data_IF_019869558639
#
_entry.id   IF_019869558639
#
_cell.length_a   1.000
_cell.length_b   1.000
_cell.length_c   1.000
_cell.angle_alpha   90.00
_cell.angle_beta   90.00
_cell.angle_gamma   90.00
#
_symmetry.space_group_name_H-M   'P 1'
#
loop_
_entity.id
_entity.type
_entity.pdbx_description
1 polymer ?
#
# COMPACT_ATOMS: atom_id res chain seq x y z
N UNK A 1 6.08 -16.62 15.47
CA UNK A 1 5.70 -14.68 15.84
C UNK A 1 6.77 -14.28 16.94
N UNK A 2 6.84 -13.00 17.09
CA UNK A 2 7.39 -12.52 17.79
C UNK A 2 6.30 -11.40 18.59
N UNK A 3 5.91 -11.99 20.42
CA UNK A 3 4.78 -11.82 20.90
C UNK A 3 5.55 -10.44 21.26
N UNK A 4 4.37 -8.93 21.43
CA UNK A 4 4.36 -7.87 21.75
C UNK A 4 3.59 -7.84 22.88
N UNK A 5 3.64 -6.79 24.04
CA UNK A 5 2.41 -6.45 25.04
C UNK A 5 2.49 -4.83 25.07
N UNK A 6 1.99 -4.22 26.38
CA UNK A 6 2.54 -3.19 26.88
C UNK A 6 3.82 -2.76 27.51
N UNK A 7 4.70 -3.78 27.37
CA UNK A 7 5.92 -3.45 28.90
C UNK A 7 6.49 -3.88 27.98
N UNK A 8 7.09 -4.76 26.73
CA UNK A 8 7.83 -5.50 25.83
C UNK A 8 7.51 -5.62 24.53
N UNK A 9 7.95 -5.32 23.54
CA UNK A 9 8.40 -5.52 21.94
C UNK A 9 9.51 -5.01 21.56
N UNK A 10 9.92 -6.09 20.68
CA UNK A 10 11.44 -6.54 19.53
C UNK A 10 11.54 -5.27 19.03
N UNK A 11 12.71 -4.24 19.09
CA UNK A 11 12.68 -2.88 18.34
C UNK A 11 14.58 -3.01 17.66
N UNK A 12 14.66 -2.48 16.77
CA UNK A 12 15.72 -2.42 15.72
C UNK A 12 16.16 -1.19 16.70
N UNK A 13 17.56 -1.20 16.74
CA UNK A 13 18.64 0.10 16.61
C UNK A 13 18.61 1.23 15.48
N UNK A 14 19.03 2.17 15.67
CA UNK A 14 18.58 3.18 14.54
C UNK A 14 20.31 2.96 13.42
N UNK A 15 19.32 2.68 12.07
CA UNK A 15 20.44 2.57 10.84
C UNK A 15 21.32 3.50 10.62
N UNK A 16 23.01 3.17 11.66
CA UNK A 16 24.14 3.73 11.15
C UNK A 16 24.88 3.19 10.19
N UNK A 17 25.19 4.14 9.34
CA UNK A 17 26.17 3.77 8.35
C UNK A 17 27.34 3.58 8.98
N UNK A 18 28.09 2.36 8.42
CA UNK A 18 29.28 1.67 8.32
C UNK A 18 30.50 2.55 8.41
N UNK A 19 31.75 2.61 8.52
CA UNK A 19 32.82 3.06 8.44
C UNK A 19 33.59 2.44 6.85
N UNK A 20 33.96 3.26 6.08
CA UNK A 20 34.47 3.11 4.66
C UNK A 20 35.20 1.85 4.51
N UNK A 21 35.16 0.72 3.78
CA UNK A 21 35.36 -0.59 3.33
C UNK A 21 34.42 -1.77 4.19
N UNK A 22 33.42 -1.34 5.18
CA UNK A 22 33.05 -2.20 5.83
C UNK A 22 31.43 -2.21 5.01
N UNK A 23 30.69 -3.55 5.92
CA UNK A 23 29.24 -3.40 5.61
C UNK A 23 28.48 -3.68 6.72
N UNK A 24 27.39 -3.61 6.99
CA UNK A 24 26.21 -3.73 7.64
C UNK A 24 25.17 -5.30 7.15
N UNK A 25 25.00 -6.42 7.84
CA UNK A 25 23.96 -7.24 7.36
C UNK A 25 23.03 -7.50 8.31
N UNK A 26 21.46 -7.09 8.16
CA UNK A 26 20.43 -8.03 8.01
C UNK A 26 19.96 -9.01 8.32
N UNK A 27 19.74 -10.13 9.11
CA UNK A 27 19.36 -11.42 8.18
C UNK A 27 17.55 -11.81 9.14
N UNK A 28 17.04 -12.01 8.17
CA UNK A 28 16.08 -12.81 8.74
C UNK A 28 16.03 -14.34 8.22
N UNK A 29 15.58 -15.32 8.96
CA UNK A 29 15.47 -16.81 8.39
C UNK A 29 14.20 -17.46 9.32
N UNK A 30 13.65 -18.63 8.26
CA UNK A 30 12.81 -19.38 8.94
C UNK A 30 13.19 -20.02 10.48
N UNK A 31 14.38 -20.37 10.69
CA UNK A 31 15.07 -20.76 11.85
C UNK A 31 14.94 -19.90 12.95
N UNK A 32 14.37 -18.47 12.74
CA UNK A 32 14.08 -17.52 13.86
C UNK A 32 14.61 -16.62 14.01
N UNK A 33 16.02 -16.12 13.13
CA UNK A 33 16.73 -14.98 13.08
C UNK A 33 15.50 -13.94 12.67
N UNK A 34 15.09 -12.46 12.87
CA UNK A 34 14.39 -11.02 13.02
C UNK A 34 15.34 -9.94 12.88
N UNK A 35 15.35 -9.45 11.46
CA UNK A 35 16.51 -8.68 11.00
C UNK A 35 17.78 -8.28 11.62
N UNK A 36 18.55 -9.32 12.52
CA UNK A 36 19.42 -9.64 13.29
C UNK A 36 20.65 -8.87 13.01
N UNK A 37 21.28 -8.03 13.16
CA UNK A 37 22.24 -7.22 12.78
C UNK A 37 23.99 -7.50 12.94
N UNK A 38 24.27 -7.72 12.02
CA UNK A 38 26.04 -8.43 12.02
C UNK A 38 26.88 -7.20 11.21
N UNK A 39 28.18 -7.30 11.10
CA UNK A 39 28.83 -6.80 10.18
C UNK A 39 30.00 -7.59 9.30
N UNK A 40 30.48 -6.94 8.29
CA UNK A 40 31.54 -7.56 8.30
C UNK A 40 32.27 -6.60 7.02
N UNK A 41 33.75 -6.58 6.38
CA UNK A 41 34.75 -5.75 5.52
C UNK A 41 35.06 -6.60 4.29
N UNK A 42 34.56 -5.39 3.32
CA UNK A 42 34.57 -5.35 1.71
C UNK A 42 36.45 -5.84 1.42
N UNK A 43 36.27 -7.16 0.81
CA UNK A 43 37.83 -7.80 0.18
C UNK A 43 38.09 -6.90 -1.33
N UNK A 44 39.71 -6.68 -1.28
CA UNK A 44 39.77 -5.93 -2.56
C UNK A 44 40.61 -7.18 -3.80
N UNK A 45 39.89 -8.37 -3.36
CA UNK A 45 40.35 -9.30 -4.60
C UNK A 45 39.21 -10.01 -4.42
N UNK A 46 38.97 -10.44 -5.67
CA UNK A 46 37.36 -11.72 -5.52
C UNK A 46 37.91 -12.73 -5.73
N UNK A 47 38.13 -13.74 -4.52
CA UNK A 47 38.46 -15.27 -4.71
C UNK A 47 37.06 -16.08 -4.79
N UNK A 48 36.47 -16.01 -5.34
CA UNK A 48 34.65 -16.71 -5.44
C UNK A 48 34.39 -17.47 -6.02
N UNK A 49 34.22 -19.00 -5.99
CA UNK A 49 33.91 -19.61 -7.22
C UNK A 49 32.61 -19.35 -7.35
N UNK A 50 31.12 -19.09 -6.80
CA UNK A 50 29.73 -18.90 -6.30
C UNK A 50 29.71 -17.56 -6.87
N UNK A 51 27.84 -17.31 -6.99
CA UNK A 51 27.51 -16.48 -7.74
C UNK A 51 27.73 -14.76 -7.38
N UNK A 52 27.83 -14.22 -7.87
CA UNK A 52 28.36 -12.80 -8.12
C UNK A 52 27.49 -11.89 -8.63
N UNK A 53 27.08 -11.05 -7.35
CA UNK A 53 26.53 -9.70 -7.90
C UNK A 53 27.17 -8.65 -8.62
N UNK A 54 26.56 -8.18 -9.44
CA UNK A 54 27.50 -7.20 -9.74
C UNK A 54 26.91 -5.51 -9.70
N UNK A 55 26.82 -4.60 -8.78
CA UNK A 55 26.39 -3.68 -8.69
C UNK A 55 26.59 -2.59 -9.60
N UNK A 56 25.95 -1.67 -10.49
CA UNK A 56 26.10 -0.70 -11.71
C UNK A 56 25.39 0.55 -11.24
N UNK A 57 25.99 1.61 -10.55
CA UNK A 57 25.45 2.72 -9.85
C UNK A 57 25.18 3.74 -11.24
N UNK A 58 25.62 3.75 -12.34
CA UNK A 58 25.87 4.41 -13.80
C UNK A 58 24.33 4.15 -14.18
N UNK A 59 23.87 3.12 -14.13
CA UNK A 59 22.45 2.13 -14.65
C UNK A 59 21.59 2.69 -13.50
N UNK A 60 20.56 4.01 -13.96
CA UNK A 60 19.44 4.21 -13.09
C UNK A 60 18.18 4.06 -12.95
N UNK A 61 17.38 3.80 -12.67
CA UNK A 61 15.87 3.52 -12.67
C UNK A 61 14.91 4.39 -11.93
N UNK A 62 13.84 4.20 -11.42
CA UNK A 62 12.71 5.17 -10.33
C UNK A 62 13.10 5.43 -9.37
N UNK A 63 12.89 6.45 -8.74
CA UNK A 63 12.74 6.86 -7.52
C UNK A 63 11.80 5.92 -6.48
N UNK A 64 12.23 6.01 -5.25
CA UNK A 64 11.49 5.03 -4.22
C UNK A 64 10.43 6.21 -4.04
N UNK A 65 9.22 5.90 -3.48
CA UNK A 65 7.76 7.27 -3.22
C UNK A 65 8.48 5.93 -1.69
N UNK A 66 8.18 5.29 -1.13
CA UNK A 66 8.35 4.44 0.03
C UNK A 66 7.21 2.77 0.39
N UNK A 67 7.07 2.54 1.60
CA UNK A 67 6.68 1.71 1.45
C UNK A 67 5.24 2.07 3.33
N UNK A 68 4.44 0.67 2.63
CA UNK A 68 2.89 1.40 3.85
C UNK A 68 2.16 -0.24 4.30
N UNK A 69 1.31 0.49 4.69
CA UNK A 69 0.18 -0.33 5.06
C UNK A 69 -1.35 0.84 5.06
N UNK A 70 -2.35 0.21 4.81
CA UNK A 70 -3.63 0.78 5.39
C UNK A 70 -4.42 0.79 6.64
N UNK A 71 -4.93 1.41 6.95
CA UNK A 71 -5.35 2.47 8.78
C UNK A 71 -6.89 2.36 8.12
N UNK A 72 -7.68 1.01 8.09
CA UNK A 72 -8.74 0.52 7.70
C UNK A 72 -9.87 0.23 9.04
N UNK A 73 -10.70 0.59 9.49
CA UNK A 73 -11.86 0.64 10.44
C UNK A 73 -11.13 -0.56 11.40
N UNK A 74 -11.14 -1.44 10.44
CA UNK A 74 -10.87 -2.55 11.15
C UNK A 74 -9.55 -2.58 11.98
N UNK A 75 -8.57 -2.32 11.02
CA UNK A 75 -7.01 -1.99 11.44
C UNK A 75 -7.27 -1.06 12.85
N UNK A 76 -7.75 -0.05 12.90
CA UNK A 76 -7.63 1.05 13.97
C UNK A 76 -8.70 0.47 15.12
N UNK A 77 -10.08 -0.47 14.81
CA UNK A 77 -11.01 -0.95 16.11
C UNK A 77 -9.31 -1.42 16.95
N UNK A 78 -8.72 -2.86 16.25
CA UNK A 78 -8.03 -3.31 16.53
C UNK A 78 -6.97 -2.86 17.47
N UNK A 79 -5.84 -1.80 16.44
CA UNK A 79 -5.51 -0.92 17.63
C UNK A 79 -5.69 -0.39 18.80
N UNK A 80 -6.56 -0.02 18.79
CA UNK A 80 -7.81 0.56 19.82
C UNK A 80 -7.82 -0.49 20.99
N UNK A 81 -8.44 -1.49 20.56
CA UNK A 81 -8.78 -2.80 21.84
C UNK A 81 -7.47 -2.99 22.42
N UNK A 82 -6.21 -2.65 22.19
CA UNK A 82 -5.14 -2.65 23.33
C UNK A 82 -5.16 -1.37 24.46
N UNK A 83 -3.88 -2.08 25.34
CA UNK A 83 -3.97 -0.97 26.17
C UNK A 83 -3.22 0.50 25.62
N UNK A 84 -3.06 1.22 26.33
CA UNK A 84 -2.25 2.35 25.58
C UNK A 84 -0.81 1.83 25.56
N UNK A 85 0.03 1.64 25.98
CA UNK A 85 1.12 1.24 26.33
C UNK A 85 1.64 0.04 24.74
N UNK A 86 0.30 -1.09 24.89
CA UNK A 86 0.70 -1.92 23.84
C UNK A 86 0.34 -0.88 22.58
N UNK A 87 -0.56 -0.43 22.34
CA UNK A 87 -0.88 0.25 20.98
C UNK A 87 0.28 1.28 20.94
N UNK A 88 0.96 2.10 21.65
CA UNK A 88 2.43 2.78 21.57
C UNK A 88 3.34 1.72 21.14
N UNK A 89 3.34 0.52 21.56
CA UNK A 89 4.35 -0.14 20.97
C UNK A 89 3.89 -1.28 19.37
N UNK A 90 2.60 -1.03 18.91
CA UNK A 90 2.58 -1.55 18.22
C UNK A 90 2.44 -0.17 17.16
N UNK A 91 2.26 0.63 17.17
CA UNK A 91 2.42 2.09 16.22
C UNK A 91 4.21 2.41 15.83
N UNK A 92 4.94 2.06 17.12
CA UNK A 92 6.00 2.32 17.47
C UNK A 92 6.96 1.36 16.33
N UNK A 93 6.52 0.28 16.14
CA UNK A 93 7.12 -0.48 15.38
C UNK A 93 6.75 -0.69 13.99
N UNK A 94 5.91 -0.18 13.79
CA UNK A 94 5.52 0.65 12.11
C UNK A 94 6.66 1.60 12.01
N UNK A 95 5.94 2.75 12.22
CA UNK A 95 6.61 3.85 12.42
C UNK A 95 7.89 4.87 12.59
N UNK A 96 8.40 4.71 14.00
CA UNK A 96 9.53 5.06 14.84
C UNK A 96 10.79 4.42 14.07
N UNK A 97 11.88 5.13 14.25
CA UNK A 97 13.05 4.92 14.34
C UNK A 97 13.27 3.27 14.67
N UNK A 98 12.91 3.04 15.89
CA UNK A 98 13.21 1.81 16.50
C UNK A 98 12.23 0.79 15.68
N UNK A 99 11.95 0.95 15.01
CA UNK A 99 10.44 0.15 14.29
C UNK A 99 11.13 -0.29 12.75
N UNK A 100 10.15 -0.18 11.97
CA UNK A 100 10.80 -0.48 10.12
C UNK A 100 10.74 0.66 9.79
N UNK A 101 9.79 1.99 10.19
CA UNK A 101 9.71 3.49 9.44
C UNK A 101 9.16 3.51 8.15
N UNK A 102 7.75 2.80 8.23
CA UNK A 102 6.48 3.13 6.88
C UNK A 102 6.24 4.84 7.27
N UNK A 103 6.22 5.12 5.51
CA UNK A 103 6.49 6.31 4.98
C UNK A 103 4.74 6.57 4.15
N UNK A 104 4.12 5.63 3.93
CA UNK A 104 3.17 5.26 3.42
C UNK A 104 1.76 4.86 4.19
N UNK A 105 0.86 5.73 3.97
CA UNK A 105 -0.26 5.47 4.93
C UNK A 105 -1.57 5.25 3.62
N UNK A 106 -2.38 4.67 3.25
CA UNK A 106 -3.49 4.42 2.61
C UNK A 106 -4.91 4.66 3.74
N UNK A 107 -5.76 5.27 3.37
CA UNK A 107 -6.90 6.08 4.26
C UNK A 107 -8.17 5.63 3.56
N UNK A 108 -8.86 4.67 4.16
CA UNK A 108 -10.41 4.52 3.55
C UNK A 108 -11.42 5.53 3.52
N UNK A 109 -11.43 5.95 1.89
CA UNK A 109 -13.13 7.03 1.98
C UNK A 109 -14.21 6.52 2.34
N UNK A 110 -14.73 6.63 3.84
CA UNK A 110 -15.60 5.92 4.41
C UNK A 110 -15.47 4.36 4.68
N UNK A 111 -16.37 3.23 4.13
CA UNK A 111 -16.43 2.07 4.60
C UNK A 111 -15.68 0.93 3.42
N UNK A 112 -15.60 0.08 3.98
CA UNK A 112 -14.97 -0.81 3.04
C UNK A 112 -15.26 -2.45 3.59
N UNK A 113 -15.01 -3.45 2.60
CA UNK A 113 -15.25 -4.74 3.68
C UNK A 113 -14.93 -4.77 5.39
N UNK A 114 -13.62 -4.40 5.15
CA UNK A 114 -13.14 -4.18 6.30
C UNK A 114 -13.65 -3.25 7.50
N UNK A 115 -14.64 -3.08 7.67
CA UNK A 115 -15.52 -2.14 8.17
C UNK A 115 -16.82 -3.33 9.22
N UNK A 116 -17.01 -2.30 9.76
CA UNK A 116 -18.36 -2.98 11.03
C UNK A 116 -19.53 -3.36 10.10
N UNK A 117 -19.71 -1.90 9.32
CA UNK A 117 -21.10 -1.38 8.95
C UNK A 117 -20.53 -0.78 7.40
N UNK A 118 -21.52 -0.95 6.81
CA UNK A 118 -21.65 -0.35 5.31
C UNK A 118 -22.23 1.12 5.57
N UNK A 119 -21.27 2.27 5.05
CA UNK A 119 -21.59 3.82 5.54
C UNK A 119 -20.63 4.61 3.76
N UNK A 120 -21.57 5.63 3.79
CA UNK A 120 -20.66 6.80 3.39
C UNK A 120 -20.70 8.02 3.67
N UNK A 121 -20.11 9.24 3.39
CA UNK A 121 -19.96 10.42 4.24
C UNK A 121 -21.53 11.44 4.09
N UNK A 122 -22.12 11.48 3.22
CA UNK A 122 -23.42 11.72 2.78
C UNK A 122 -24.70 11.16 2.03
N UNK A 123 -25.33 10.00 3.41
CA UNK A 123 -26.13 8.80 2.82
C UNK A 123 -27.73 9.90 2.99
N UNK A 124 -27.62 11.04 3.39
CA UNK A 124 -29.16 11.80 2.60
C UNK A 124 -29.27 11.42 1.76
N UNK A 125 -31.03 11.34 1.07
CA UNK A 125 -30.85 10.93 -0.46
C UNK A 125 -30.82 12.08 -1.20
N UNK A 126 -29.93 12.43 -2.37
CA UNK A 126 -30.38 13.66 -3.27
C UNK A 126 -29.92 15.22 -2.98
N UNK A 127 -28.79 14.80 -2.06
CA UNK A 127 -28.00 15.97 -1.57
C UNK A 127 -26.93 16.01 -2.48
N UNK A 128 -27.46 17.09 -3.40
CA UNK A 128 -26.10 17.13 -4.42
C UNK A 128 -25.14 18.19 -4.19
N UNK A 129 -25.65 19.45 -3.37
CA UNK A 129 -24.64 20.33 -2.53
C UNK A 129 -24.27 20.00 -1.52
N UNK A 130 -24.00 18.35 -0.97
CA UNK A 130 -23.22 17.68 0.46
C UNK A 130 -23.34 18.78 0.99
N UNK A 131 -24.75 19.14 1.34
CA UNK A 131 -24.88 19.81 2.82
C UNK A 131 -24.83 19.11 3.72
N UNK A 132 -25.19 17.70 4.21
CA UNK A 132 -25.47 16.51 4.68
C UNK A 132 -23.79 15.92 5.12
N UNK A 133 -22.56 16.29 4.19
CA UNK A 133 -21.20 15.50 3.90
C UNK A 133 -21.01 15.70 5.27
N UNK A 134 -20.51 14.36 6.39
CA UNK A 134 -19.63 14.39 7.53
C UNK A 134 -19.12 13.44 7.84
N UNK A 135 -17.67 13.64 8.18
CA UNK A 135 -16.95 12.21 8.84
C UNK A 135 -17.60 11.24 9.72
N UNK A 136 -17.28 10.44 9.38
CA UNK A 136 -18.04 8.67 10.37
C UNK A 136 -17.18 9.23 11.95
N UNK A 137 -17.60 8.33 12.68
CA UNK A 137 -17.11 8.16 14.11
C UNK A 137 -16.13 7.06 14.01
N UNK A 138 -16.11 6.86 13.04
CA UNK A 138 -14.98 5.83 12.38
C UNK A 138 -13.86 6.95 12.15
N UNK A 139 -14.15 7.83 11.37
CA UNK A 139 -12.99 8.72 11.34
C UNK A 139 -12.18 9.75 12.58
N UNK A 140 -13.08 10.10 13.35
CA UNK A 140 -13.06 10.88 13.59
C UNK A 140 -12.51 10.77 15.21
N UNK A 141 -12.98 9.80 15.90
CA UNK A 141 -12.63 8.89 17.47
C UNK A 141 -11.34 8.06 17.09
N UNK A 142 -11.06 7.52 15.95
CA UNK A 142 -10.25 6.34 15.17
C UNK A 142 -9.44 6.71 14.86
N UNK A 143 -9.44 6.80 13.19
CA UNK A 143 -8.66 6.94 12.07
C UNK A 143 -7.50 7.74 12.55
N UNK A 144 -8.34 9.33 12.19
CA UNK A 144 -7.78 10.70 13.02
C UNK A 144 -6.77 10.90 14.37
N UNK A 145 -7.08 10.44 15.12
CA UNK A 145 -6.41 10.03 16.46
C UNK A 145 -5.13 9.57 16.15
N UNK A 146 -5.57 8.02 15.43
CA UNK A 146 -4.01 7.22 15.26
C UNK A 146 -3.19 7.82 14.26
N UNK A 147 -3.21 8.40 13.13
CA UNK A 147 -2.61 9.83 12.26
C UNK A 147 -1.91 10.31 12.99
N UNK A 148 -2.15 11.27 14.15
CA UNK A 148 -1.96 12.40 15.05
C UNK A 148 -0.76 11.91 15.43
N UNK A 149 -0.87 10.63 16.20
CA UNK A 149 0.17 9.80 17.10
C UNK A 149 1.30 9.10 15.80
N UNK A 150 0.84 8.31 15.06
CA UNK A 150 1.95 8.57 13.93
C UNK A 150 2.71 9.74 13.27
N UNK A 151 2.25 10.90 13.37
CA UNK A 151 2.79 12.07 12.69
C UNK A 151 4.02 12.16 13.70
N UNK A 152 3.55 12.16 15.01
CA UNK A 152 4.26 12.92 16.49
C UNK A 152 5.29 11.39 16.59
N UNK A 153 5.62 10.44 15.82
CA UNK A 153 6.37 9.16 15.93
C UNK A 153 7.41 9.10 14.92
N UNK A 154 7.07 9.80 13.83
CA UNK A 154 7.14 9.41 13.04
C UNK A 154 8.75 10.26 12.66
N UNK A 155 9.81 10.24 11.99
CA UNK A 155 10.64 11.48 11.98
C UNK A 155 10.97 11.16 10.21
N UNK A 156 10.49 10.10 9.50
CA UNK A 156 10.73 10.16 7.88
C UNK A 156 9.21 11.57 7.43
N UNK A 157 9.22 12.10 6.28
CA UNK A 157 7.81 12.85 5.95
C UNK A 157 6.91 11.27 5.50
N UNK A 158 5.31 11.28 6.21
CA UNK A 158 4.38 10.33 5.94
C UNK A 158 3.50 10.95 5.32
N UNK A 159 3.37 10.57 4.00
CA UNK A 159 2.42 10.48 2.40
C UNK A 159 1.09 9.68 2.94
N UNK A 160 0.06 10.18 3.32
CA UNK A 160 -1.41 9.60 3.03
C UNK A 160 -1.58 10.16 1.90
N UNK A 161 -2.27 8.57 1.16
CA UNK A 161 -3.03 8.83 -0.19
C UNK A 161 -4.77 7.89 0.25
N UNK A 162 -5.58 8.43 -0.25
CA UNK A 162 -6.98 7.87 -0.06
C UNK A 162 -7.79 7.43 -1.11
N UNK A 163 -8.44 6.27 -0.42
CA UNK A 163 -9.33 5.62 -2.13
C UNK A 163 -10.60 5.22 -1.64
N UNK A 164 -11.71 5.64 -2.49
CA UNK A 164 -13.17 5.58 -2.15
C UNK A 164 -13.36 3.61 -2.40
N UNK A 165 -14.28 3.20 -2.13
CA UNK A 165 -14.68 2.14 -1.92
C UNK A 165 -16.11 2.26 -3.08
N UNK A 166 -17.17 2.95 -2.34
CA UNK A 166 -18.29 3.15 -2.87
C UNK A 166 -18.85 4.98 -2.70
N UNK A 167 -19.35 5.56 -4.01
CA UNK A 167 -20.28 6.52 -3.36
C UNK A 167 -21.52 6.54 -3.16
N UNK A 168 -22.00 7.45 -2.19
CA UNK A 168 -23.21 7.34 -1.51
C UNK A 168 -24.39 6.38 -2.73
N UNK A 169 -25.42 5.87 -1.53
CA UNK A 169 -26.61 4.86 -2.34
C UNK A 169 -27.19 5.52 -3.52
N UNK A 170 -27.49 6.84 -2.92
CA UNK A 170 -28.50 7.55 -3.84
C UNK A 170 -27.63 8.33 -5.76
N UNK A 171 -26.85 8.00 -5.61
CA UNK A 171 -25.65 8.47 -6.31
C UNK A 171 -25.51 7.00 -7.45
N UNK A 172 -25.83 5.84 -6.82
CA UNK A 172 -25.51 4.97 -7.43
C UNK A 172 -26.66 4.03 -8.03
N UNK A 173 -26.50 3.53 -9.61
CA UNK A 173 -28.11 3.14 -10.88
C UNK A 173 -28.29 1.84 -9.77
N UNK A 174 -27.85 1.15 -8.51
CA UNK A 174 -28.20 0.02 -7.84
C UNK A 174 -28.97 0.85 -6.70
N UNK A 175 -28.73 1.67 -6.39
CA UNK A 175 -29.39 2.49 -5.15
C UNK A 175 -29.00 1.94 -3.40
N UNK A 176 -27.61 0.91 -3.91
CA UNK A 176 -27.33 0.35 -2.88
C UNK A 176 -25.47 1.02 -2.41
N UNK A 177 -24.73 0.96 -1.19
CA UNK A 177 -23.55 1.17 -1.13
C UNK A 177 -22.86 0.03 -1.65
N UNK A 178 -23.29 -1.55 -1.83
CA UNK A 178 -22.60 -2.63 -1.94
C UNK A 178 -23.39 -3.09 -3.37
N UNK A 179 -22.76 -4.25 -4.10
CA UNK A 179 -22.94 -4.71 -5.19
C UNK A 179 -22.64 -3.95 -6.10
N UNK A 180 -23.23 -4.57 -7.68
CA UNK A 180 -23.08 -3.78 -8.79
C UNK A 180 -23.52 -2.95 -9.58
N UNK A 181 -22.90 -1.70 -9.00
CA UNK A 181 -23.34 -0.72 -9.41
C UNK A 181 -22.93 0.58 -9.99
N UNK A 182 -23.33 1.01 -11.28
CA UNK A 182 -22.39 2.26 -11.61
C UNK A 182 -22.88 3.93 -10.91
N UNK A 183 -21.51 5.07 -11.13
CA UNK A 183 -22.53 5.66 -11.28
C UNK A 183 -23.81 6.15 -11.57
N UNK A 184 -24.78 6.67 -11.46
CA UNK A 184 -25.87 7.55 -12.53
C UNK A 184 -25.48 8.34 -13.26
N UNK A 185 -26.42 8.12 -14.56
CA UNK A 185 -26.38 9.49 -15.57
C UNK A 185 -24.72 9.14 -16.46
N UNK A 186 -23.91 10.12 -16.54
CA UNK A 186 -22.53 10.00 -17.48
C UNK A 186 -21.98 11.23 -16.85
N UNK A 187 -20.53 11.27 -17.28
CA UNK A 187 -19.13 12.16 -16.87
C UNK A 187 -19.89 13.50 -17.28
N UNK A 188 -19.67 14.66 -16.71
CA UNK A 188 -19.87 16.02 -16.59
C UNK A 188 -21.48 15.93 -16.27
N UNK A 189 -22.33 15.16 -15.74
CA UNK A 189 -23.64 15.74 -15.54
C UNK A 189 -23.71 15.98 -13.80
N UNK A 190 -24.72 16.05 -13.10
CA UNK A 190 -24.63 16.50 -11.64
C UNK A 190 -24.70 14.95 -10.79
N UNK A 191 -24.77 13.85 -11.38
CA UNK A 191 -23.87 12.93 -10.29
C UNK A 191 -22.32 12.27 -10.28
N UNK A 192 -21.99 13.05 -11.65
CA UNK A 192 -20.63 12.91 -11.24
C UNK A 192 -19.73 14.00 -10.87
N UNK A 193 -20.62 15.33 -10.92
CA UNK A 193 -20.13 16.38 -10.28
C UNK A 193 -20.25 16.44 -8.88
N UNK A 194 -21.42 15.85 -8.43
CA UNK A 194 -21.85 15.47 -6.93
C UNK A 194 -20.46 14.82 -6.37
N UNK A 195 -20.43 13.29 -6.99
CA UNK A 195 -19.14 12.45 -6.63
C UNK A 195 -17.97 13.38 -6.78
N UNK A 196 -17.05 14.38 -7.60
CA UNK A 196 -16.08 14.80 -7.49
C UNK A 196 -15.84 15.78 -6.61
N UNK A 197 -17.20 16.64 -6.39
CA UNK A 197 -17.35 17.16 -4.80
C UNK A 197 -16.95 16.47 -3.66
N UNK A 198 -17.62 15.39 -3.65
CA UNK A 198 -17.65 14.64 -2.61
C UNK A 198 -16.17 14.41 -1.77
N UNK A 199 -14.75 14.00 -2.95
CA UNK A 199 -13.26 14.03 -2.94
C UNK A 199 -12.80 15.25 -2.06
N UNK A 200 -13.51 16.54 -2.67
CA UNK A 200 -12.78 17.97 -2.09
C UNK A 200 -13.45 17.75 -0.81
N UNK A 201 -14.52 17.75 -0.87
CA UNK A 201 -15.22 18.07 1.16
C UNK A 201 -14.31 16.86 1.84
N UNK A 202 -14.10 15.86 1.09
CA UNK A 202 -13.10 14.69 2.03
C UNK A 202 -12.08 15.07 2.61
N UNK A 203 -11.31 15.79 1.83
CA UNK A 203 -9.86 16.57 1.59
C UNK A 203 -10.41 17.93 2.61
N UNK A 204 -11.30 18.54 2.48
CA UNK A 204 -11.56 19.81 3.05
C UNK A 204 -11.88 19.15 4.82
N UNK A 205 -12.74 18.15 4.73
CA UNK A 205 -13.20 18.14 6.27
C UNK A 205 -11.98 17.27 7.45
N UNK A 206 -10.96 16.90 5.92
CA UNK A 206 -9.71 16.05 6.66
C UNK A 206 -8.54 17.32 7.43
N UNK A 207 -8.56 18.24 6.50
CA UNK A 207 -7.78 18.95 6.29
C UNK A 207 -8.04 20.41 8.19
N UNK A 208 -9.79 20.50 8.05
CA UNK A 208 -9.72 21.14 9.43
C UNK A 208 -9.45 19.83 10.80
N UNK A 209 -8.94 19.03 10.15
CA UNK A 209 -7.96 18.27 11.39
C UNK A 209 -6.44 17.89 11.74
N UNK A 210 -5.65 19.02 10.61
CA UNK A 210 -4.35 19.09 10.13
C UNK A 210 -3.96 17.69 9.59
N UNK A 211 -4.81 16.86 8.38
CA UNK A 211 -4.45 15.86 7.88
C UNK A 211 -4.85 16.18 6.64
N UNK A 212 -3.42 15.74 5.56
CA UNK A 212 -2.97 16.60 4.32
C UNK A 212 -2.67 14.55 3.30
N UNK A 213 -3.54 15.01 2.60
CA UNK A 213 -3.39 13.80 1.62
C UNK A 213 -2.10 13.90 0.29
N UNK A 214 -1.30 13.28 0.35
CA UNK A 214 -0.68 13.25 -0.74
C UNK A 214 -1.16 12.92 -2.21
N UNK A 215 -1.41 12.03 -2.33
CA UNK A 215 -2.99 11.38 -3.29
C UNK A 215 -4.10 11.06 -3.17
N UNK A 216 -4.89 10.88 -4.20
CA UNK A 216 -6.53 9.99 -4.47
C UNK A 216 -6.14 9.08 -5.12
N UNK A 217 -6.88 7.96 -4.96
CA UNK A 217 -6.92 7.09 -6.01
C UNK A 217 -8.68 7.12 -6.65
N UNK A 218 -8.92 7.03 -8.11
CA UNK A 218 -10.37 7.50 -8.55
C UNK A 218 -11.09 6.38 -7.79
N UNK A 219 -10.80 5.18 -7.63
CA UNK A 219 -11.43 4.20 -7.27
C UNK A 219 -10.95 2.90 -6.49
N UNK A 220 -11.31 2.60 -5.41
CA UNK A 220 -10.74 1.40 -5.11
C UNK A 220 -11.59 -0.05 -6.01
N UNK A 221 -10.70 -0.93 -6.94
CA UNK A 221 -10.59 -1.94 -7.63
C UNK A 221 -12.04 -1.71 -8.60
N UNK A 222 -12.12 -0.63 -9.44
CA UNK A 222 -13.43 -0.49 -10.04
C UNK A 222 -13.75 -1.38 -11.47
N UNK A 223 -13.31 -2.59 -11.34
CA UNK A 223 -13.92 -3.61 -11.90
C UNK A 223 -14.15 -5.30 -11.00
N UNK A 224 -13.82 -4.80 -9.74
CA UNK A 224 -14.49 -5.76 -8.60
C UNK A 224 -15.79 -6.50 -8.43
N UNK A 225 -16.36 -5.52 -8.80
CA UNK A 225 -18.48 -6.37 -8.96
C UNK A 225 -18.45 -7.15 -9.92
N UNK A 226 -17.56 -7.28 -10.68
CA UNK A 226 -17.61 -7.81 -12.51
C UNK A 226 -17.07 -9.55 -12.10
N UNK A 227 -16.49 -9.78 -11.41
CA UNK A 227 -15.47 -10.63 -10.81
C UNK A 227 -16.21 -11.16 -9.18
N UNK A 228 -16.95 -10.61 -8.55
CA UNK A 228 -16.88 -11.72 -7.09
C UNK A 228 -18.81 -11.11 -6.74
N UNK A 229 -19.15 -11.85 -5.66
CA UNK A 229 -20.45 -11.48 -5.54
C UNK A 229 -20.67 -10.14 -4.57
N UNK A 230 -21.90 -9.94 -5.03
CA UNK A 230 -22.63 -8.10 -4.55
C UNK A 230 -22.13 -7.74 -2.94
N UNK A 231 -21.65 -8.49 -2.42
CA UNK A 231 -21.98 -8.18 -0.89
C UNK A 231 -20.99 -7.18 -0.01
N UNK A 232 -19.71 -6.80 -1.25
CA UNK A 232 -19.41 -5.43 -0.32
C UNK A 232 -19.25 -3.97 -0.86
N UNK A 233 -19.21 -2.85 -0.80
CA UNK A 233 -18.88 -2.15 -0.95
C UNK A 233 -18.21 -1.66 -2.49
N UNK A 234 -18.91 -1.11 -3.81
CA UNK A 234 -17.98 -1.46 -4.87
C UNK A 234 -18.51 0.01 -5.33
N UNK A 235 -17.95 0.12 -6.54
CA UNK A 235 -18.30 1.33 -7.46
C UNK A 235 -17.19 0.52 -8.96
N UNK A 236 -18.99 0.32 -9.77
CA UNK A 236 -18.21 -0.08 -11.50
C UNK A 236 -17.59 1.36 -11.92
N UNK A 237 -16.48 0.99 -12.95
CA UNK A 237 -15.73 2.18 -13.82
C UNK A 237 -15.09 1.21 -14.61
N UNK A 238 -15.58 1.53 -16.18
CA UNK A 238 -14.73 0.65 -17.06
C UNK A 238 -13.69 1.94 -17.10
N UNK A 239 -12.47 1.52 -18.02
CA UNK A 239 -11.28 2.38 -18.00
C UNK A 239 -11.88 3.86 -19.33
N UNK A 240 -12.74 3.70 -20.35
CA UNK A 240 -13.48 4.47 -20.78
C UNK A 240 -14.60 5.50 -19.60
N UNK A 241 -14.75 5.01 -18.70
CA UNK A 241 -15.45 6.01 -17.65
C UNK A 241 -14.50 6.69 -16.99
N UNK A 242 -13.64 6.13 -16.68
CA UNK A 242 -12.79 6.30 -15.20
C UNK A 242 -12.15 7.80 -15.94
N UNK A 243 -11.92 7.33 -17.59
CA UNK A 243 -11.55 8.58 -18.41
C UNK A 243 -12.20 9.56 -18.23
N UNK A 244 -13.28 9.76 -19.15
CA UNK A 244 -14.02 10.70 -18.74
C UNK A 244 -14.27 11.14 -17.29
N UNK A 245 -14.46 10.51 -16.70
CA UNK A 245 -15.03 11.40 -15.13
C UNK A 245 -13.80 12.34 -14.81
N UNK A 246 -12.58 12.02 -14.80
CA UNK A 246 -11.31 12.41 -14.71
C UNK A 246 -11.16 13.95 -15.85
N UNK A 247 -11.67 13.79 -16.61
CA UNK A 247 -12.14 14.75 -17.71
C UNK A 247 -12.91 16.11 -17.17
N UNK A 248 -14.01 15.07 -17.26
CA UNK A 248 -15.19 16.15 -17.28
C UNK A 248 -15.41 16.96 -15.42
N UNK A 249 -15.08 15.70 -14.32
CA UNK A 249 -15.67 16.45 -13.33
C UNK A 249 -14.21 16.41 -12.41
N UNK A 250 -13.66 15.02 -12.09
CA UNK A 250 -12.64 15.06 -10.47
C UNK A 250 -11.15 15.65 -11.17
N UNK A 251 -10.79 15.60 -12.33
CA UNK A 251 -9.62 16.20 -12.78
C UNK A 251 -9.83 17.83 -12.73
N UNK A 252 -10.54 18.30 -12.97
CA UNK A 252 -10.94 20.23 -12.73
C UNK A 252 -11.10 20.19 -10.87
N UNK A 253 -12.07 19.44 -10.66
CA UNK A 253 -12.63 19.69 -8.97
C UNK A 253 -11.25 19.93 -8.14
N UNK A 254 -10.00 19.09 -8.53
CA UNK A 254 -8.99 19.00 -7.62
C UNK A 254 -8.20 19.89 -7.86
N UNK A 255 -8.29 20.69 -9.52
CA UNK A 255 -7.64 21.22 -10.16
C UNK A 255 -7.83 23.09 -9.02
N UNK A 256 -9.19 22.85 -9.10
CA UNK A 256 -9.32 23.93 -8.67
C UNK A 256 -9.39 24.45 -7.21
N UNK A 257 -9.18 23.14 -6.72
CA UNK A 257 -9.58 23.11 -5.05
C UNK A 257 -8.24 23.58 -4.83
N UNK A 258 -7.66 23.91 -3.58
CA UNK A 258 -6.21 24.07 -2.23
C UNK A 258 -5.91 23.13 -2.36
N UNK A 259 -6.01 21.85 -2.99
CA UNK A 259 -5.39 20.82 -2.30
C UNK A 259 -4.39 20.54 -3.89
N UNK A 260 -2.80 20.04 -2.93
CA UNK A 260 -2.34 20.10 -4.01
C UNK A 260 -1.96 18.22 -4.31
N UNK A 261 -3.14 17.49 -3.68
CA UNK A 261 -3.12 16.23 -4.18
C UNK A 261 -2.91 15.35 -5.49
N UNK A 262 -1.98 14.25 -5.72
CA UNK A 262 -2.05 14.07 -6.83
C UNK A 262 -3.32 12.66 -7.23
N UNK A 263 -3.61 12.33 -8.35
CA UNK A 263 -4.47 11.77 -8.59
C UNK A 263 -3.60 10.50 -10.07
N UNK A 264 -4.45 9.04 -8.76
CA UNK A 264 -3.83 8.05 -9.21
C UNK A 264 -4.86 7.11 -9.79
N UNK A 265 -4.88 6.48 -10.93
CA UNK A 265 -6.36 5.74 -11.76
C UNK A 265 -5.80 4.11 -11.52
N UNK A 266 -6.71 3.25 -12.02
CA UNK A 266 -6.82 2.12 -11.79
C UNK A 266 -6.85 1.49 -10.53
N UNK A 267 -6.28 1.09 -10.04
CA UNK A 267 -6.20 0.85 -8.15
C UNK A 267 -6.80 -0.58 -8.52
N UNK A 268 -6.48 -0.99 -9.12
CA UNK A 268 -7.01 -2.50 -9.20
C UNK A 268 -5.60 -3.46 -9.78
N UNK A 269 -5.85 -5.07 -10.20
CA UNK A 269 -5.64 -5.33 -10.77
C UNK A 269 -4.29 -5.33 -11.67
N UNK A 270 -3.17 -5.56 -11.82
CA UNK A 270 -2.63 -5.34 -12.95
C UNK A 270 -2.29 -6.16 -14.03
N UNK A 271 -3.49 -7.35 -14.07
CA UNK A 271 -3.97 -7.77 -15.76
C UNK A 271 -4.65 -7.00 -16.71
N UNK A 272 -5.05 -6.00 -15.99
CA UNK A 272 -6.47 -4.92 -17.25
C UNK A 272 -5.01 -4.00 -17.36
N UNK A 273 -3.65 -4.03 -17.03
CA UNK A 273 -2.54 -3.36 -17.64
C UNK A 273 -2.02 -4.07 -18.77
N UNK A 274 -1.51 -3.08 -19.99
CA UNK A 274 -1.25 -1.83 -20.47
C UNK A 274 -2.18 -1.41 -20.72
N UNK A 275 -3.50 -2.09 -21.12
CA UNK A 275 -4.75 -1.63 -21.64
C UNK A 275 -5.51 -0.07 -21.44
N UNK A 276 -5.47 -0.08 -19.21
CA UNK A 276 -6.26 0.48 -18.90
C UNK A 276 -5.49 1.98 -19.07
N UNK A 277 -4.33 1.83 -18.77
CA UNK A 277 -3.68 3.05 -18.73
C UNK A 277 -3.24 3.54 -20.08
N UNK A 278 -3.58 2.90 -21.42
CA UNK A 278 -3.62 3.34 -22.50
C UNK A 278 -5.20 4.37 -23.47
N UNK A 279 -5.92 3.47 -22.17
CA UNK A 279 -7.60 4.08 -22.42
C UNK A 279 -7.20 5.85 -22.10
N UNK A 280 -6.83 5.82 -20.63
CA UNK A 280 -6.95 6.82 -19.62
C UNK A 280 -5.87 7.64 -20.08
N UNK A 281 -4.56 7.67 -20.49
CA UNK A 281 -3.56 8.54 -20.45
C UNK A 281 -3.26 8.35 -21.75
N UNK A 282 -3.85 7.67 -22.99
CA UNK A 282 -3.87 8.12 -24.41
C UNK A 282 -4.83 9.44 -24.67
N UNK A 283 -5.49 10.28 -23.68
CA UNK A 283 -6.37 10.92 -23.29
C UNK A 283 -4.93 12.24 -22.74
N UNK A 284 -4.64 13.14 -23.85
CA UNK A 284 -4.11 14.16 -22.98
C UNK A 284 -4.51 14.95 -22.09
N UNK A 285 -5.61 15.18 -22.02
CA UNK A 285 -6.24 15.68 -20.62
C UNK A 285 -6.30 15.05 -19.01
N UNK A 286 -6.61 13.78 -19.66
CA UNK A 286 -6.92 12.91 -17.90
C UNK A 286 -5.53 12.62 -18.08
N UNK A 287 -4.43 12.52 -18.85
CA UNK A 287 -3.23 12.72 -18.57
C UNK A 287 -2.50 13.92 -18.16
N UNK A 288 -3.00 14.54 -17.95
CA UNK A 288 -2.00 15.85 -17.35
C UNK A 288 -2.87 16.14 -15.89
N UNK A 289 -4.07 15.59 -15.62
CA UNK A 289 -4.60 15.26 -14.37
C UNK A 289 -3.81 14.01 -13.56
N UNK A 290 -3.27 12.82 -14.00
CA UNK A 290 -3.21 11.79 -13.52
C UNK A 290 -1.61 11.84 -13.33
N UNK A 291 -1.09 11.53 -12.37
CA UNK A 291 0.18 11.36 -11.98
C UNK A 291 0.72 10.04 -11.60
N UNK A 292 -0.18 9.49 -11.27
CA UNK A 292 0.42 7.52 -11.41
C UNK A 292 -0.96 6.63 -11.57
N UNK A 293 -0.51 5.19 -11.72
CA UNK A 293 -1.17 4.30 -11.85
C UNK A 293 -0.88 3.57 -10.77
N UNK A 294 -2.00 3.03 -9.98
CA UNK A 294 -2.46 2.26 -8.53
C UNK A 294 -2.58 0.63 -9.22
N UNK A 295 -1.66 -0.30 -8.80
CA UNK A 295 -1.84 -1.59 -9.11
C UNK A 295 -1.66 -2.78 -7.86
N UNK A 296 -2.92 -3.50 -7.88
CA UNK A 296 -3.38 -4.41 -7.17
C UNK A 296 -2.60 -5.95 -7.72
N UNK A 297 -2.46 -7.12 -6.61
CA UNK A 297 -0.96 -8.34 -6.84
C UNK A 297 -2.00 -9.92 -6.64
N UNK A 298 -3.52 -9.17 -6.93
CA UNK A 298 -4.74 -10.60 -6.11
C UNK A 298 -4.59 -11.70 -7.54
N UNK A 299 -4.27 -10.98 -8.64
CA UNK A 299 -4.34 -11.89 -9.71
C UNK A 299 -3.46 -12.04 -10.62
N UNK A 300 -2.19 -12.04 -10.01
CA UNK A 300 -0.33 -11.57 -9.90
C UNK A 300 0.15 -12.88 -10.98
N UNK A 301 -0.68 -14.29 -10.47
CA UNK A 301 -0.21 -15.09 -11.68
C UNK A 301 -0.96 -15.06 -12.99
N UNK A 302 -1.38 -14.54 -13.07
CA UNK A 302 -2.20 -14.44 -14.95
C UNK A 302 -1.35 -14.02 -15.60
N UNK A 303 -0.61 -12.73 -15.27
CA UNK A 303 -0.02 -11.97 -16.27
C UNK A 303 1.18 -11.78 -15.87
N UNK A 304 2.64 -12.02 -16.55
CA UNK A 304 4.05 -11.28 -16.02
C UNK A 304 3.93 -9.87 -15.80
N UNK A 305 4.79 -9.74 -14.51
CA UNK A 305 4.93 -8.11 -14.77
C UNK A 305 5.92 -7.29 -15.78
N UNK A 306 6.77 -7.75 -16.58
CA UNK A 306 6.95 -7.18 -17.64
C UNK A 306 6.05 -7.38 -18.71
N UNK A 307 5.53 -8.04 -19.01
CA UNK A 307 4.38 -7.50 -19.65
C UNK A 307 2.84 -6.70 -19.49
N UNK A 308 2.92 -6.30 -18.49
CA UNK A 308 2.05 -5.32 -17.84
C UNK A 308 2.65 -3.62 -17.29
N UNK A 309 3.38 -4.48 -15.97
CA UNK A 309 4.31 -3.13 -15.49
C UNK A 309 5.66 -2.73 -16.57
N UNK A 310 6.19 -3.29 -16.63
CA UNK A 310 7.22 -2.87 -17.47
C UNK A 310 6.55 -2.02 -19.43
N UNK A 311 5.53 -2.71 -19.58
CA UNK A 311 5.34 -2.63 -21.03
C UNK A 311 4.14 -0.71 -20.29
N UNK A 312 3.46 -1.27 -19.50
CA UNK A 312 2.69 0.12 -18.89
C UNK A 312 3.82 0.99 -19.11
N UNK A 313 5.16 1.54 -17.94
CA UNK A 313 6.43 1.58 -17.94
C UNK A 313 6.59 2.50 -19.34
N UNK A 314 7.09 1.93 -20.07
CA UNK A 314 7.32 1.78 -21.77
C UNK A 314 6.93 2.88 -22.43
N UNK A 315 5.23 2.83 -22.28
CA UNK A 315 4.21 3.63 -22.97
C UNK A 315 4.14 5.20 -22.02
N UNK A 316 4.25 4.92 -21.02
CA UNK A 316 4.08 6.13 -19.93
C UNK A 316 4.95 6.54 -19.00
N UNK A 317 6.29 6.74 -19.34
CA UNK A 317 7.27 6.60 -18.39
C UNK A 317 7.21 8.18 -17.10
N UNK A 318 6.15 8.93 -17.62
CA UNK A 318 5.94 10.16 -16.99
C UNK A 318 5.25 10.32 -15.71
N UNK A 319 4.42 8.86 -15.91
CA UNK A 319 3.66 7.77 -14.60
C UNK A 319 3.92 7.47 -13.54
N UNK A 320 3.92 7.42 -12.07
CA UNK A 320 4.85 6.69 -11.82
C UNK A 320 3.77 5.33 -11.62
N UNK A 321 4.09 3.99 -10.98
CA UNK A 321 3.55 3.03 -10.55
C UNK A 321 3.38 2.53 -9.78
N UNK A 322 2.71 2.45 -8.57
CA UNK A 322 2.26 2.34 -7.45
C UNK A 322 1.57 0.87 -6.81
N UNK A 323 2.33 0.52 -5.89
CA UNK A 323 1.03 -1.13 -5.27
C UNK A 323 0.69 -0.19 -3.99
N UNK A 324 -0.90 -0.03 -4.17
CA UNK A 324 -1.32 0.80 -3.10
C UNK A 324 -1.84 -0.44 -2.26
N UNK A 325 -2.21 -1.57 -2.70
CA UNK A 325 -2.44 -3.13 -1.85
C UNK A 325 -1.96 -4.08 -2.11
N UNK A 326 -2.00 -5.08 -1.09
CA UNK A 326 -1.69 -6.39 -1.08
C UNK A 326 -1.79 -7.00 0.17
N UNK A 327 -2.20 -7.86 0.18
CA UNK A 327 -2.52 -8.87 1.58
C UNK A 327 -2.44 -10.34 0.70
N UNK A 328 -2.44 -11.31 2.12
CA UNK A 328 -2.35 -12.78 2.10
C UNK A 328 -3.69 -13.11 2.76
N UNK A 329 -3.83 -14.21 2.45
CA UNK A 329 -4.78 -14.94 2.91
C UNK A 329 -5.88 -15.01 1.99
N UNK A 330 -6.87 -14.33 0.77
CA UNK A 330 -8.00 -14.35 0.35
C UNK A 330 -8.22 -15.83 -0.72
N UNK A 331 -7.27 -16.77 -0.73
CA UNK A 331 -7.63 -18.05 -1.09
C UNK A 331 -7.30 -18.95 -0.78
N UNK A 332 -7.02 -18.75 1.04
CA UNK A 332 -7.14 -20.05 1.93
C UNK A 332 -8.33 -20.07 2.68
N UNK A 333 -9.37 -20.91 2.10
CA UNK A 333 -10.38 -21.61 2.73
C UNK A 333 -10.55 -22.46 4.15
N UNK A 334 -9.77 -22.59 4.14
CA UNK A 334 -8.96 -22.84 5.75
C UNK A 334 -9.36 -21.84 6.91
N UNK A 335 -8.04 -20.98 6.76
CA UNK A 335 -8.16 -20.26 7.82
C UNK A 335 -7.20 -18.90 6.75
N UNK A 336 -7.66 -17.49 7.00
CA UNK A 336 -7.13 -16.32 6.98
C UNK A 336 -5.75 -16.12 7.73
N UNK A 337 -5.92 -16.29 8.66
CA UNK A 337 -4.76 -16.06 9.91
C UNK A 337 -4.28 -16.95 9.75
N UNK A 338 -2.57 -17.06 9.37
CA UNK A 338 -1.64 -17.85 9.49
C UNK A 338 -0.44 -17.38 10.43
N UNK A 339 -0.26 -17.84 12.19
CA UNK A 339 0.70 -17.12 13.22
C UNK A 339 1.95 -18.14 12.34
N UNK A 340 3.23 -17.16 12.02
CA UNK A 340 4.02 -17.61 11.57
C UNK A 340 4.73 -18.47 10.72
N UNK A 341 3.74 -17.91 9.68
CA UNK A 341 4.15 -19.05 8.25
C UNK A 341 5.12 -17.83 7.49
N UNK A 342 6.22 -18.92 7.28
CA UNK A 342 7.21 -17.93 6.74
C UNK A 342 6.95 -17.99 5.15
N UNK A 343 5.74 -18.35 4.58
CA UNK A 343 6.14 -18.70 3.22
C UNK A 343 4.83 -17.54 2.74
N UNK A 344 4.18 -17.07 3.80
CA UNK A 344 3.85 -15.93 3.44
C UNK A 344 4.70 -14.99 3.42
N UNK A 345 5.58 -14.90 4.34
CA UNK A 345 6.63 -13.57 4.43
C UNK A 345 7.29 -13.81 3.30
N UNK A 346 7.96 -14.96 2.38
CA UNK A 346 8.27 -15.41 1.16
C UNK A 346 7.48 -14.18 0.45
N UNK A 347 6.47 -14.91 0.28
CA UNK A 347 5.33 -14.29 -0.76
C UNK A 347 5.49 -12.43 -1.06
N UNK A 348 5.44 -11.73 0.31
CA UNK A 348 5.94 -10.62 0.19
C UNK A 348 7.03 -9.92 -0.26
N UNK A 349 7.84 -10.30 0.23
CA UNK A 349 9.62 -10.16 -0.30
C UNK A 349 9.57 -10.62 -2.04
N UNK A 350 8.85 -11.57 -2.14
CA UNK A 350 9.16 -12.20 -3.65
C UNK A 350 9.77 -11.70 -4.71
N UNK A 351 10.36 -11.95 -6.04
CA UNK A 351 10.51 -10.94 -7.09
C UNK A 351 10.15 -12.24 -8.37
N UNK A 352 9.83 -13.01 -8.44
CA UNK A 352 9.81 -14.28 -9.47
C UNK A 352 8.02 -14.10 -9.88
N UNK A 353 7.20 -14.73 -8.27
CA UNK A 353 5.81 -14.61 -8.50
C UNK A 353 5.18 -12.89 -8.46
N UNK A 354 5.46 -12.57 -7.13
CA UNK A 354 4.12 -10.74 -6.82
C UNK A 354 4.77 -10.13 -5.86
N UNK A 355 5.97 -10.14 -5.14
CA UNK A 355 6.62 -9.46 -3.92
C UNK A 355 7.04 -8.65 -4.63
N UNK A 356 7.84 -7.52 -3.28
CA UNK A 356 8.59 -6.69 -3.35
C UNK A 356 9.46 -6.29 -4.52
N UNK A 357 10.09 -7.50 -4.59
CA UNK A 357 11.10 -7.18 -5.77
C UNK A 357 10.91 -7.30 -7.06
N UNK A 358 9.62 -8.70 -6.96
CA UNK A 358 9.09 -8.16 -8.37
C UNK A 358 8.72 -6.66 -8.70
N UNK A 359 7.78 -5.97 -8.08
CA UNK A 359 7.69 -4.66 -8.39
C UNK A 359 8.61 -3.57 -8.08
N UNK A 360 9.60 -3.45 -7.83
CA UNK A 360 10.94 -2.83 -7.64
C UNK A 360 11.84 -2.89 -8.61
N UNK A 361 11.74 -4.47 -9.53
CA UNK A 361 12.43 -4.51 -10.77
C UNK A 361 11.56 -4.13 -11.77
N UNK A 362 10.04 -4.14 -11.74
CA UNK A 362 9.58 -3.83 -12.66
C UNK A 362 8.83 -1.85 -12.91
N UNK A 363 9.53 -1.24 -12.19
CA UNK A 363 9.67 0.45 -12.05
C UNK A 363 8.56 0.61 -11.01
N UNK A 364 8.14 -0.01 -10.51
CA UNK A 364 7.00 0.33 -8.97
C UNK A 364 7.59 1.29 -8.24
N UNK A 365 7.05 2.38 -7.84
CA UNK A 365 7.67 3.40 -6.66
C UNK A 365 7.50 3.57 -5.28
N UNK A 366 6.92 2.42 -5.26
CA UNK A 366 6.33 1.98 -3.56
C UNK A 366 5.27 1.13 -3.75
N UNK A 367 4.99 0.20 -2.78
CA UNK A 367 4.36 -1.10 -2.03
C UNK A 367 3.77 -1.01 -0.66
N UNK A 368 2.46 -0.77 -0.63
CA UNK A 368 1.37 -0.57 0.45
C UNK A 368 1.04 -2.37 0.41
N UNK A 369 1.06 -2.39 2.00
CA UNK A 369 0.21 -3.56 2.49
C UNK A 369 -1.59 -3.52 2.92
N UNK A 370 -1.99 -4.16 3.13
CA UNK A 370 -3.73 -3.58 3.72
C UNK A 370 -3.73 -3.61 4.86
N UNK A 371 -4.82 -4.27 5.70
CA UNK A 371 -4.73 -3.78 7.18
C UNK A 371 -3.33 -4.05 7.86
N UNK A 372 -3.15 -2.61 8.51
CA UNK A 372 -2.12 -2.51 9.10
C UNK A 372 -2.03 -3.44 10.72
N UNK A 373 -3.39 -3.61 11.03
CA UNK A 373 -3.31 -4.93 12.65
C UNK A 373 -4.84 -5.87 11.84
N UNK A 374 -5.06 -6.81 12.38
CA UNK A 374 -6.14 -7.65 12.48
C UNK A 374 -6.13 -8.50 13.60
N UNK A 375 -7.20 -9.41 13.74
CA UNK A 375 -7.44 -10.35 14.90
C UNK A 375 -6.96 -11.17 14.72
N UNK A 376 -7.09 -12.06 15.65
CA UNK A 376 -6.76 -13.88 15.37
C UNK A 376 -7.96 -14.21 14.08
N UNK A 377 -9.01 -13.75 14.19
CA UNK A 377 -9.70 -14.30 12.62
C UNK A 377 -9.41 -13.53 11.44
N UNK A 378 -8.83 -12.69 11.66
CA UNK A 378 -8.44 -12.27 10.52
C UNK A 378 -9.37 -10.76 10.11
N UNK A 379 -10.15 -10.20 10.75
CA UNK A 379 -10.95 -9.28 11.04
C UNK A 379 -10.99 -7.79 12.19
N UNK A 380 -11.93 -7.18 12.49
CA UNK A 380 -13.48 -7.09 11.95
C UNK A 380 -13.46 -7.61 10.37
N UNK A 381 -14.62 -8.36 9.74
CA UNK A 381 -15.13 -7.74 8.09
C UNK A 381 -16.33 -8.44 8.16
N UNK A 382 -17.32 -6.90 7.62
CA UNK A 382 -19.06 -7.72 8.05
C UNK A 382 -18.99 -8.50 6.65
N UNK A 383 -18.36 -8.75 5.91
CA UNK A 383 -18.97 -9.88 4.46
C UNK A 383 -18.09 -11.34 5.11
N UNK A 384 -17.32 -11.20 6.05
CA UNK A 384 -16.29 -12.48 6.46
C UNK A 384 -15.56 -12.35 4.97
N UNK A 385 -15.15 -11.95 4.42
CA UNK A 385 -13.75 -11.63 3.87
C UNK A 385 -12.29 -11.42 4.35
N UNK A 386 -12.04 -12.83 5.12
CA UNK A 386 -11.14 -12.47 5.96
C UNK A 386 -9.57 -12.91 5.53
N UNK A 387 -8.40 -12.30 5.95
CA UNK A 387 -7.55 -12.26 5.31
C UNK A 387 -5.95 -12.17 6.48
N UNK A 388 -4.75 -12.15 6.30
CA UNK A 388 -3.60 -12.04 6.86
C UNK A 388 -3.29 -10.93 7.08
N UNK A 389 -2.36 -10.26 8.21
CA UNK A 389 -2.14 -8.98 8.43
C UNK A 389 -0.69 -9.07 8.80
N UNK A 390 0.45 -8.49 8.97
CA UNK A 390 2.02 -8.10 8.98
C UNK A 390 1.62 -7.95 11.15
N UNK A 391 0.78 -7.98 11.31
CA UNK A 391 0.39 -7.67 12.73
C UNK A 391 -0.99 -8.54 13.15
N UNK A 392 -1.05 -9.11 13.70
CA UNK A 392 -2.32 -9.89 14.17
C UNK A 392 -2.36 -9.41 16.13
N UNK A 393 -3.76 -8.93 16.24
CA UNK A 393 -4.27 -8.63 17.79
C UNK A 393 -5.11 -9.62 18.39
N UNK A 394 -4.50 -9.72 19.49
CA UNK A 394 -5.21 -10.39 20.96
C UNK A 394 -5.56 -10.13 21.59
N UNK A 395 -6.49 -9.13 21.25
CA UNK A 395 -7.05 -8.51 22.96
C UNK A 395 -7.69 -8.43 24.22
N UNK A 396 -7.90 -9.73 24.11
CA UNK A 396 -8.31 -10.65 25.62
C UNK A 396 -6.79 -10.56 26.42
N UNK A 397 -5.96 -10.91 25.53
CA UNK A 397 -4.63 -10.92 26.44
C UNK A 397 -3.93 -9.67 26.21
N UNK A 398 -3.62 -8.04 25.53
CA UNK A 398 -3.50 -7.37 25.37
C UNK A 398 -1.69 -7.51 24.83
N UNK A 399 -2.25 -8.65 24.16
CA UNK A 399 -0.52 -8.91 23.14
C UNK A 399 -1.20 -8.89 22.29
N UNK A 400 -0.07 -8.32 20.86
CA UNK A 400 -0.10 -8.76 19.37
C UNK A 400 1.19 -9.58 18.74
N UNK A 401 1.00 -10.25 17.52
CA UNK A 401 1.80 -10.58 16.83
C UNK A 401 2.52 -10.21 15.70
N UNK A 402 3.83 -10.21 15.81
CA UNK A 402 4.97 -9.39 14.69
C UNK A 402 4.85 -10.81 13.72
N UNK A 403 4.01 -10.93 12.43
CA UNK A 403 3.86 -12.25 11.98
C UNK A 403 5.53 -11.76 10.74
N UNK A 404 6.11 -13.23 10.45
CA UNK A 404 7.09 -13.09 9.29
C UNK A 404 7.16 -12.09 7.95
N UNK A 405 5.56 -12.01 7.57
CA UNK A 405 5.41 -10.56 7.01
C UNK A 405 5.81 -9.51 7.02
N UNK A 406 5.99 -8.60 8.81
CA UNK A 406 6.17 -7.86 9.26
C UNK A 406 7.81 -7.71 9.09
N UNK A 407 8.18 -8.84 9.43
CA UNK A 407 9.80 -8.53 9.15
C UNK A 407 10.63 -8.14 7.36
N UNK A 408 9.91 -9.02 6.73
CA UNK A 408 10.10 -8.99 5.49
C UNK A 408 9.64 -7.74 4.45
N UNK A 409 8.50 -6.72 5.07
CA UNK A 409 8.74 -5.60 4.83
C UNK A 409 9.50 -4.88 5.65
N UNK A 410 9.91 -5.03 6.92
CA UNK A 410 11.06 -4.25 7.26
C UNK A 410 12.37 -4.31 6.54
N UNK A 411 12.77 -5.65 5.46
CA UNK A 411 14.31 -5.70 4.84
C UNK A 411 13.71 -4.26 3.78
N UNK A 412 12.72 -3.69 3.69
CA UNK A 412 12.75 -2.95 2.62
C UNK A 412 12.56 -1.44 2.80
N UNK A 413 11.07 -1.52 3.78
CA UNK A 413 10.59 -0.06 4.23
C UNK A 413 11.77 0.57 5.50
N UNK A 414 12.74 0.09 6.53
CA UNK A 414 13.70 0.47 7.12
C UNK A 414 14.69 0.86 6.52
N UNK A 415 15.14 0.12 5.37
CA UNK A 415 16.29 0.06 5.00
C UNK A 415 15.91 1.82 3.57
N UNK A 416 15.07 1.71 2.99
CA UNK A 416 15.26 2.23 1.49
C UNK A 416 13.88 3.47 1.89
N UNK A 417 14.57 4.57 2.31
CA UNK A 417 13.72 5.66 2.36
C UNK A 417 13.77 6.60 1.12
N UNK A 418 12.28 7.41 0.89
CA UNK A 418 11.86 7.89 -0.06
C UNK A 418 13.20 8.65 -0.38
N UNK A 419 12.73 8.51 -1.79
CA UNK A 419 13.70 9.44 -2.97
C UNK A 419 14.99 8.15 -2.94
N UNK A 420 14.93 7.33 -2.36
CA UNK A 420 16.06 6.47 -2.70
C UNK A 420 15.69 5.73 -4.23
N UNK A 421 17.02 5.19 -5.30
CA UNK A 421 16.93 5.38 -7.02
C UNK A 421 16.93 3.95 -6.60
N UNK A 422 16.40 3.12 -7.72
CA UNK A 422 16.70 1.93 -8.30
C UNK A 422 18.25 1.99 -9.05
N UNK A 423 19.38 1.13 -9.07
CA UNK A 423 20.34 0.73 -9.90
C UNK A 423 20.27 -0.32 -10.46
N UNK A 424 21.51 -1.07 -11.39
CA UNK A 424 21.67 -1.65 -12.21
C UNK A 424 22.18 -2.58 -10.89
N UNK A 425 21.95 -3.86 -11.31
CA UNK A 425 22.52 -4.94 -10.52
C UNK A 425 22.67 -6.25 -11.74
N UNK A 426 23.82 -6.62 -11.82
CA UNK A 426 23.49 -7.92 -12.71
C UNK A 426 24.22 -9.12 -11.84
N UNK A 427 23.47 -10.36 -12.30
CA UNK A 427 24.21 -11.65 -11.68
C UNK A 427 25.24 -12.29 -12.94
N UNK A 428 26.23 -12.31 -12.68
CA UNK A 428 27.37 -13.49 -12.97
C UNK A 428 27.01 -14.91 -12.32
N UNK A 429 27.41 -15.67 -13.40
CA UNK A 429 27.73 -17.01 -12.72
C UNK A 429 26.65 -17.53 -11.32
N UNK A 430 25.27 -17.57 -12.58
CA UNK A 430 24.00 -18.21 -11.99
C UNK A 430 24.47 -19.26 -11.95
N UNK A 431 24.24 -20.06 -9.94
CA UNK A 431 24.31 -21.75 -9.69
C UNK A 431 22.62 -21.57 -10.25
N UNK A 432 22.63 -22.79 -11.24
CA UNK A 432 21.08 -23.50 -11.98
C UNK A 432 20.08 -23.98 -10.41
N UNK A 433 21.60 -24.31 -9.34
CA UNK A 433 20.34 -24.84 -8.08
C UNK A 433 20.07 -24.18 -7.10
N UNK A 434 20.08 -22.46 -7.75
CA UNK A 434 19.95 -21.16 -6.35
C UNK A 434 19.57 -20.00 -6.74
N UNK A 435 18.00 -20.07 -7.09
CA UNK A 435 17.61 -18.80 -7.60
C UNK A 435 17.51 -17.48 -6.76
N UNK A 436 18.24 -16.41 -6.35
CA UNK A 436 18.51 -15.25 -5.38
C UNK A 436 17.89 -14.60 -6.17
N UNK A 437 17.03 -14.04 -5.73
CA UNK A 437 16.38 -12.52 -5.75
C UNK A 437 16.40 -11.03 -5.42
N UNK A 438 17.19 -10.50 -5.94
CA UNK A 438 17.60 -9.36 -5.04
C UNK A 438 17.68 -8.40 -6.14
N UNK A 439 17.72 -6.64 -5.21
CA UNK A 439 17.49 -5.89 -5.71
C UNK A 439 18.62 -4.73 -5.35
N UNK A 440 19.01 -3.86 -5.85
CA UNK A 440 20.09 -2.96 -5.77
C UNK A 440 19.49 -1.26 -5.84
N UNK A 441 19.71 -0.74 -4.36
CA UNK A 441 19.20 0.63 -4.49
C UNK A 441 20.05 1.94 -3.66
N UNK A 442 20.16 3.05 -4.46
CA UNK A 442 20.87 3.97 -3.97
C UNK A 442 20.44 5.25 -3.15
N UNK A 443 20.84 5.06 -1.47
CA UNK A 443 20.01 6.31 -1.07
C UNK A 443 20.41 7.26 -1.24
N UNK A 444 19.59 8.33 -0.95
CA UNK A 444 20.02 9.93 -1.37
C UNK A 444 21.07 10.60 -0.15
N UNK A 445 21.53 9.27 0.67
CA UNK A 445 22.45 9.66 1.83
C UNK A 445 24.01 9.11 0.76
N UNK A 446 24.06 8.41 -0.12
CA UNK A 446 24.99 7.90 -1.32
C UNK A 446 25.24 6.46 -0.73
N UNK A 447 24.62 5.95 0.12
CA UNK A 447 24.66 4.63 1.02
C UNK A 447 23.68 3.62 -0.09
N UNK A 448 24.49 2.11 -0.67
CA UNK A 448 24.15 1.39 -1.10
C UNK A 448 23.16 0.42 -0.58
N UNK A 449 22.44 -0.12 -0.97
CA UNK A 449 21.43 -1.13 0.09
C UNK A 449 21.27 -1.88 -0.71
N UNK A 450 21.55 -3.43 -0.58
CA UNK A 450 21.14 -4.48 -1.41
C UNK A 450 20.29 -5.75 -0.72
N UNK A 451 18.88 -5.56 -1.23
CA UNK A 451 18.31 -6.97 -0.35
C UNK A 451 18.16 -8.02 -1.08
N UNK A 452 18.52 -9.22 -0.69
CA UNK A 452 18.92 -10.74 -1.00
C UNK A 452 17.52 -11.25 0.08
N UNK A 453 17.17 -12.57 -1.32
CA UNK A 453 16.22 -12.93 -0.79
C UNK A 453 16.56 -14.47 -1.31
N UNK A 454 16.46 -15.57 -0.11
CA UNK A 454 16.79 -16.88 -0.81
C UNK A 454 15.51 -18.06 0.06
N UNK A 455 14.42 -18.62 -0.82
CA UNK A 455 13.36 -19.14 -1.11
C UNK A 455 13.43 -20.41 -0.05
#
# INVERSE_FOLDING_TARGET
VCVCNATYCDTLDPVVLPPVGSFIKYESSKAGKRLERSEGSFQHGLRAAGPLLTVNVSVLYQHVKGFGGSLSDAAALNILALSQPAQDNLLRSYFSESGIEYNLIRLPMASTDFSVRPYSYDDVPNDYDLKHFKLAEEDVKMKIPILHRVSAMTKRPLSLYASPWTAPAWLKSNEDVCGKGTLKGQAGDKYHKTWANYFIKFLDEYAKHNVTFWAVTVQNEPLAALLTPPVFPTIVFTAAQQRDFIVCDLGPALARSSHRTQLIILDDQRIHLPLWAKVVLGNATAARYTAGVGIHWYLDSLVPAKRSLGATHKLFPNHFLLSPEACSGFLNLRFSVSLGCWERGNHYSHSIRHGILTVLNNFVTGWTDWNLALDLQGGPNWVKNYVDSPIIVDSKKDIFYKQPMFYHMGHFSKFIPEGSRRVGLRCSRQCLASHLEHVAILRPDGALVLVVLNR
#
